data_IF_531937260555
#
_entry.id   IF_531937260555
#
_cell.length_a   1.000
_cell.length_b   1.000
_cell.length_c   1.000
_cell.angle_alpha   90.00
_cell.angle_beta   90.00
_cell.angle_gamma   90.00
#
_symmetry.space_group_name_H-M   'P 1'
#
loop_
_entity.id
_entity.type
_entity.pdbx_description
1 polymer ?
#
# COMPACT_ATOMS: atom_id res chain seq x y z
N UNK A 1 -23.19 30.09 -28.15
CA UNK A 1 -23.42 30.27 -26.82
C UNK A 1 -21.98 28.34 -26.43
N UNK A 2 -20.87 28.66 -25.92
CA UNK A 2 -19.59 27.90 -25.97
C UNK A 2 -19.04 28.21 -24.62
N UNK A 3 -19.76 27.67 -23.51
CA UNK A 3 -18.87 28.48 -22.27
C UNK A 3 -19.69 27.37 -20.94
N UNK A 4 -19.53 26.28 -20.81
CA UNK A 4 -20.08 25.51 -19.48
C UNK A 4 -19.37 24.25 -19.35
N UNK A 5 -18.57 23.48 -20.77
CA UNK A 5 -18.20 22.31 -20.45
C UNK A 5 -16.85 22.46 -19.99
N UNK A 6 -15.86 23.30 -19.73
CA UNK A 6 -14.29 23.35 -19.40
C UNK A 6 -14.00 23.32 -17.46
N UNK A 7 -15.59 23.63 -16.88
CA UNK A 7 -15.41 23.20 -15.62
C UNK A 7 -14.98 21.87 -14.64
N UNK A 8 -16.06 20.80 -15.18
CA UNK A 8 -15.92 19.26 -14.69
C UNK A 8 -15.21 18.69 -15.10
N UNK A 9 -13.99 19.10 -15.95
CA UNK A 9 -12.75 18.20 -16.37
C UNK A 9 -11.87 18.39 -15.29
N UNK A 10 -11.51 19.28 -14.67
CA UNK A 10 -10.89 20.01 -13.87
C UNK A 10 -10.67 19.28 -12.48
N UNK A 11 -12.21 19.24 -11.54
CA UNK A 11 -12.12 18.61 -10.78
C UNK A 11 -11.35 16.65 -10.98
N UNK A 12 -11.84 16.24 -12.03
CA UNK A 12 -11.33 14.73 -12.42
C UNK A 12 -10.02 14.82 -12.14
N UNK A 13 -9.06 15.20 -12.44
CA UNK A 13 -7.78 15.17 -12.68
C UNK A 13 -7.03 15.31 -11.58
N UNK A 14 -7.19 16.21 -10.24
CA UNK A 14 -7.23 16.18 -8.81
C UNK A 14 -7.16 15.19 -8.12
N UNK A 15 -7.96 13.91 -8.27
CA UNK A 15 -8.21 12.98 -7.47
C UNK A 15 -6.79 11.84 -8.03
N UNK A 16 -6.30 11.71 -8.66
CA UNK A 16 -5.03 10.23 -9.54
C UNK A 16 -3.89 10.45 -9.08
N UNK A 17 -3.11 11.40 -7.90
CA UNK A 17 -1.75 11.85 -7.43
C UNK A 17 -1.94 11.46 -6.38
N UNK A 18 -2.27 10.32 -5.53
CA UNK A 18 -1.82 9.61 -4.36
C UNK A 18 -1.17 8.48 -4.86
N UNK A 19 0.47 8.79 -5.29
CA UNK A 19 1.47 7.61 -5.67
C UNK A 19 1.01 6.16 -5.13
N UNK A 20 0.53 5.41 -6.69
CA UNK A 20 0.45 3.94 -5.87
C UNK A 20 1.03 2.84 -4.96
N UNK A 21 -0.06 2.72 -3.59
CA UNK A 21 1.70 1.71 -3.01
C UNK A 21 1.77 0.71 -3.55
N UNK A 22 3.42 1.18 -3.27
CA UNK A 22 4.29 -0.02 -4.10
C UNK A 22 4.06 -1.50 -2.61
N UNK A 23 3.43 -2.19 -3.87
CA UNK A 23 2.85 -3.71 -3.08
C UNK A 23 3.50 -4.79 -3.00
N UNK A 24 4.64 -5.03 -2.06
CA UNK A 24 5.58 -6.14 -3.02
C UNK A 24 5.46 -7.96 -1.68
N UNK A 25 5.12 -8.73 -2.29
CA UNK A 25 4.99 -10.16 -2.11
C UNK A 25 6.17 -10.88 -2.33
N UNK A 26 7.14 -11.58 -1.17
CA UNK A 26 8.20 -12.42 -1.69
C UNK A 26 7.35 -13.67 -0.72
N UNK A 27 7.71 -14.76 -1.62
CA UNK A 27 7.68 -16.28 -0.66
C UNK A 27 9.03 -16.53 0.01
N UNK A 28 8.56 -17.15 0.97
CA UNK A 28 9.65 -17.17 2.51
C UNK A 28 9.58 -18.69 2.51
N UNK A 29 8.31 -19.52 2.34
CA UNK A 29 8.32 -20.42 2.99
C UNK A 29 7.12 -21.44 1.96
N UNK A 30 6.66 -22.83 2.21
CA UNK A 30 5.43 -22.96 1.65
C UNK A 30 3.97 -22.36 2.46
N UNK A 31 3.25 -21.93 1.82
CA UNK A 31 2.12 -21.07 2.22
C UNK A 31 2.33 -20.04 3.29
N UNK A 32 3.74 -19.43 3.28
CA UNK A 32 4.57 -18.76 4.01
C UNK A 32 4.84 -17.44 3.05
N UNK A 33 4.80 -16.24 3.35
CA UNK A 33 4.88 -15.03 2.28
C UNK A 33 5.33 -13.99 3.24
N UNK A 34 5.94 -12.84 2.78
CA UNK A 34 6.84 -11.67 3.11
C UNK A 34 5.72 -10.99 2.57
N UNK A 35 5.40 -10.07 3.38
CA UNK A 35 4.59 -9.05 2.62
C UNK A 35 5.13 -7.10 2.95
N UNK A 36 5.11 -6.90 2.16
CA UNK A 36 5.82 -4.85 1.94
C UNK A 36 4.88 -3.96 1.57
N UNK A 37 4.41 -3.44 2.48
CA UNK A 37 3.96 -1.82 1.56
C UNK A 37 4.55 -0.59 2.10
N UNK A 38 5.10 0.24 1.13
CA UNK A 38 5.45 1.42 1.12
C UNK A 38 4.57 2.23 0.24
N UNK A 39 3.88 3.65 0.94
CA UNK A 39 3.19 4.19 0.44
C UNK A 39 4.35 5.91 1.19
N UNK A 40 4.62 6.91 -0.03
CA UNK A 40 4.59 8.03 0.48
C UNK A 40 3.74 9.16 1.50
N UNK A 41 2.82 9.29 1.36
CA UNK A 41 2.08 9.58 2.09
C UNK A 41 1.06 9.03 2.96
N UNK A 42 1.17 8.59 3.74
CA UNK A 42 0.42 7.67 5.36
C UNK A 42 0.21 8.72 6.45
N UNK A 43 -0.82 8.69 6.19
CA UNK A 43 -1.78 9.63 7.55
C UNK A 43 -1.58 8.55 8.84
N UNK A 44 -1.85 7.45 8.74
CA UNK A 44 -1.71 6.34 9.91
C UNK A 44 -1.61 5.22 9.44
N UNK A 45 -0.57 4.45 10.42
CA UNK A 45 0.29 3.28 10.22
C UNK A 45 -1.46 2.01 10.45
N UNK A 46 -2.63 2.26 10.54
CA UNK A 46 -3.82 1.52 10.23
C UNK A 46 -3.40 1.40 8.72
N UNK A 47 -3.80 2.57 8.07
CA UNK A 47 -3.58 2.52 6.80
C UNK A 47 -3.06 1.11 5.89
N UNK A 48 -1.67 1.22 6.79
CA UNK A 48 -0.57 0.04 6.00
C UNK A 48 -0.80 -0.77 6.29
N UNK A 49 -1.28 -1.14 7.79
CA UNK A 49 -2.03 -2.43 7.91
C UNK A 49 -3.21 -2.83 7.36
N UNK A 50 -4.14 -1.85 6.79
CA UNK A 50 -4.86 -2.68 5.79
C UNK A 50 -4.91 -3.00 4.36
N UNK A 51 -3.55 -2.16 4.15
CA UNK A 51 -2.67 -2.44 2.74
C UNK A 51 -2.43 -3.95 2.86
N UNK A 52 -1.65 -4.29 3.90
CA UNK A 52 -1.14 -5.71 3.98
C UNK A 52 -1.66 -6.40 4.39
N UNK A 53 -3.51 -6.63 5.01
CA UNK A 53 -4.40 -6.90 5.08
C UNK A 53 -4.84 -7.45 3.58
N UNK A 54 -5.13 -6.66 2.66
CA UNK A 54 -5.58 -6.85 1.09
C UNK A 54 -4.69 -7.61 0.58
N UNK A 55 -3.35 -7.07 0.41
CA UNK A 55 -2.25 -7.59 0.03
C UNK A 55 -2.27 -9.26 0.29
N UNK A 56 -2.50 -9.69 1.67
CA UNK A 56 -2.37 -10.89 1.83
C UNK A 56 -3.40 -11.36 1.29
N UNK A 57 -4.74 -11.23 1.51
CA UNK A 57 -6.13 -11.85 0.81
C UNK A 57 -5.97 -12.16 -0.71
N UNK A 58 -5.13 -11.02 -1.53
CA UNK A 58 -4.80 -11.25 -2.83
C UNK A 58 -4.06 -12.25 -2.85
N UNK A 59 -3.07 -12.46 -2.06
CA UNK A 59 -1.64 -13.98 -2.55
C UNK A 59 -2.21 -15.25 -1.63
N UNK A 60 -3.10 -14.91 -0.80
CA UNK A 60 -3.62 -16.70 -0.30
C UNK A 60 -5.45 -16.92 -0.52
N UNK A 61 -5.75 -17.28 -1.65
CA UNK A 61 -7.18 -17.59 -2.45
C UNK A 61 -7.78 -18.17 -1.32
N UNK A 62 -7.18 -19.45 0.04
CA UNK A 62 -8.03 -20.19 0.36
C UNK A 62 -8.28 -19.64 2.09
N UNK A 63 -7.41 -18.01 1.94
CA UNK A 63 -7.45 -17.24 3.27
C UNK A 63 -6.08 -17.00 3.87
N UNK A 64 -6.17 -15.98 4.13
CA UNK A 64 -4.81 -15.35 4.58
C UNK A 64 -4.75 -15.25 6.43
N UNK A 65 -3.83 -15.87 6.91
CA UNK A 65 -4.03 -16.43 8.45
C UNK A 65 -3.58 -14.90 8.85
N UNK A 66 -3.34 -14.74 10.19
CA UNK A 66 -2.70 -13.30 11.08
C UNK A 66 -1.44 -12.69 10.47
N UNK A 67 -1.31 -11.61 10.56
CA UNK A 67 -0.56 -11.01 9.53
C UNK A 67 0.50 -11.03 11.05
N UNK A 68 2.05 -11.58 11.41
CA UNK A 68 3.15 -11.73 11.85
C UNK A 68 4.04 -10.83 11.67
N UNK A 69 4.90 -10.62 12.10
CA UNK A 69 6.43 -10.30 12.14
C UNK A 69 6.00 -8.93 11.82
N UNK A 70 5.14 -7.72 12.02
CA UNK A 70 4.78 -6.55 11.50
C UNK A 70 5.87 -5.54 11.99
N UNK A 71 6.62 -4.92 11.30
CA UNK A 71 8.07 -3.70 11.47
C UNK A 71 7.75 -2.38 10.38
N UNK A 72 7.97 -1.43 11.00
CA UNK A 72 8.18 -0.24 10.08
C UNK A 72 9.30 -0.43 9.41
N UNK A 73 9.40 0.00 8.02
CA UNK A 73 10.98 0.12 6.88
C UNK A 73 10.75 1.33 6.79
N UNK A 74 12.20 1.41 6.91
CA UNK A 74 12.33 2.90 5.76
C UNK A 74 11.68 3.36 4.73
N UNK A 75 10.96 4.39 4.41
CA UNK A 75 10.16 4.18 2.82
C UNK A 75 11.40 4.39 1.67
N UNK A 76 10.92 3.84 1.12
CA UNK A 76 11.84 3.85 -0.39
C UNK A 76 11.34 4.87 -1.64
N UNK A 77 10.05 5.11 -1.19
CA UNK A 77 9.49 6.02 -2.20
C UNK A 77 9.95 6.96 -2.05
N UNK A 78 10.57 7.94 -3.28
CA UNK A 78 11.55 9.26 -2.73
C UNK A 78 10.45 10.47 -3.22
N UNK A 79 9.91 11.41 -2.35
CA UNK A 79 9.69 12.63 -2.77
C UNK A 79 10.34 13.55 -3.39
N UNK A 80 10.10 13.85 -4.68
CA UNK A 80 10.74 15.51 -4.92
C UNK A 80 11.05 15.47 -4.20
N UNK A 81 10.33 16.17 -3.01
CA UNK A 81 10.19 17.19 -1.79
C UNK A 81 11.11 16.76 -0.50
N UNK A 82 11.13 15.77 -1.11
CA UNK A 82 12.57 14.95 0.50
C UNK A 82 11.45 14.56 1.86
N UNK A 83 9.80 14.53 1.76
CA UNK A 83 9.11 14.54 2.41
C UNK A 83 8.07 13.20 2.50
N UNK A 84 8.95 11.98 2.29
CA UNK A 84 8.22 10.83 2.45
C UNK A 84 8.67 10.39 4.01
N UNK A 85 7.59 10.33 4.62
CA UNK A 85 7.61 10.36 6.07
C UNK A 85 8.01 8.80 6.36
N UNK A 86 9.12 9.24 7.47
CA UNK A 86 10.31 7.90 7.81
C UNK A 86 9.30 6.01 8.17
N UNK A 87 7.94 7.03 8.08
CA UNK A 87 6.85 5.45 8.99
C UNK A 87 6.18 5.41 7.35
N UNK A 88 6.49 5.40 6.39
CA UNK A 88 5.58 5.16 4.91
C UNK A 88 5.64 3.99 4.67
N UNK A 89 6.60 3.02 4.91
CA UNK A 89 6.77 1.03 4.64
C UNK A 89 6.39 0.71 6.38
N UNK A 90 5.62 -0.22 5.95
CA UNK A 90 5.54 -1.34 6.53
C UNK A 90 5.83 -2.83 6.03
N UNK A 91 6.22 -3.60 6.62
CA UNK A 91 6.48 -5.24 6.37
C UNK A 91 5.73 -5.83 7.56
N UNK A 92 4.89 -7.03 6.77
CA UNK A 92 4.45 -8.14 7.90
C UNK A 92 4.84 -9.51 6.79
N UNK A 93 4.56 -10.57 7.68
CA UNK A 93 4.39 -11.78 7.29
C UNK A 93 3.84 -12.47 7.31
N UNK A 94 3.00 -13.28 6.47
CA UNK A 94 1.78 -13.93 6.13
C UNK A 94 1.54 -15.56 6.04
N UNK A 95 1.42 -16.50 6.92
CA UNK A 95 0.98 -17.82 6.41
C UNK A 95 -0.63 -18.18 6.06
N UNK A 96 -1.22 -18.20 4.58
CA UNK A 96 -1.98 -18.81 3.98
C UNK A 96 -2.55 -20.24 4.78
N UNK A 97 -3.83 -20.38 5.03
CA UNK A 97 -4.31 -21.31 5.32
C UNK A 97 -4.23 -22.93 4.76
N UNK A 98 -4.07 -23.39 5.10
CA UNK A 98 -3.99 -24.52 3.38
C UNK A 98 -4.82 -25.44 3.17
#
# INVERSE_FOLDING_TARGET
MKRAAAGALSALLLAGCQSDPVLLSTRIGPAHYRLQVDRCHVIDRAQLEQDLRALASRKCPTGAGALENIQPLPSRQGSLFGECLRRGALQAEVRCHP
#
